data_IF_694825561866
#
_entry.id   IF_694825561866
#
_cell.length_a   1.000
_cell.length_b   1.000
_cell.length_c   1.000
_cell.angle_alpha   90.00
_cell.angle_beta   90.00
_cell.angle_gamma   90.00
#
_symmetry.space_group_name_H-M   'P 1'
#
loop_
_entity.id
_entity.type
_entity.pdbx_description
1 polymer ?
#
# COMPACT_ATOMS: atom_id res chain seq x y z
N UNK A 1 -32.40 -69.91 -5.02
CA UNK A 1 -32.69 -68.93 -4.62
C UNK A 1 -31.32 -68.14 -3.83
N UNK A 2 -30.94 -67.30 -4.41
CA UNK A 2 -29.59 -66.42 -3.12
C UNK A 2 -29.80 -65.36 -3.35
N UNK A 3 -30.44 -64.68 -1.89
CA UNK A 3 -30.47 -63.08 -2.14
C UNK A 3 -29.04 -62.43 -2.25
N UNK A 4 -29.03 -61.47 -3.03
CA UNK A 4 -27.80 -61.07 -2.88
C UNK A 4 -27.95 -59.14 -1.50
N UNK A 5 -27.14 -59.59 -0.70
CA UNK A 5 -27.21 -58.19 -0.30
C UNK A 5 -26.11 -57.20 -1.02
N UNK A 6 -27.10 -55.92 -1.63
CA UNK A 6 -26.05 -54.45 -1.80
C UNK A 6 -25.43 -53.84 -0.56
N UNK A 7 -24.04 -53.39 -0.59
CA UNK A 7 -23.86 -53.03 0.48
C UNK A 7 -23.72 -51.37 -0.21
N UNK A 8 -24.36 -50.68 0.15
CA UNK A 8 -24.48 -49.06 -0.07
C UNK A 8 -23.13 -48.51 0.74
N UNK A 9 -22.62 -48.03 0.17
CA UNK A 9 -21.38 -47.25 0.49
C UNK A 9 -21.45 -45.93 0.41
N UNK A 10 -22.50 -45.36 1.65
CA UNK A 10 -22.24 -43.79 2.01
C UNK A 10 -20.65 -42.69 1.80
N UNK A 11 -20.52 -42.45 0.90
CA UNK A 11 -19.44 -41.68 1.01
C UNK A 11 -19.90 -39.92 1.57
N UNK A 12 -20.02 -39.74 3.01
CA UNK A 12 -19.92 -38.47 3.79
C UNK A 12 -18.82 -37.51 3.07
N UNK A 13 -19.85 -36.77 2.36
CA UNK A 13 -19.10 -35.17 1.63
C UNK A 13 -18.82 -34.57 2.97
N UNK A 14 -17.41 -34.71 3.47
CA UNK A 14 -16.18 -33.56 4.26
C UNK A 14 -16.24 -32.33 3.67
N UNK A 15 -17.35 -31.16 3.69
CA UNK A 15 -17.27 -29.64 3.32
C UNK A 15 -15.49 -29.53 3.69
N UNK A 16 -15.03 -29.37 3.48
CA UNK A 16 -13.36 -28.99 3.65
C UNK A 16 -13.67 -27.35 3.79
N UNK A 17 -13.63 -26.46 5.07
CA UNK A 17 -13.92 -25.14 5.56
C UNK A 17 -12.03 -24.89 4.79
N UNK A 18 -12.37 -24.16 4.05
CA UNK A 18 -11.22 -23.45 3.61
C UNK A 18 -10.62 -22.12 4.45
N UNK A 19 -9.67 -22.89 5.27
CA UNK A 19 -9.43 -21.54 6.24
C UNK A 19 -8.46 -20.68 5.56
N UNK A 20 -9.37 -19.30 5.66
CA UNK A 20 -8.44 -18.28 5.17
C UNK A 20 -7.50 -17.72 6.22
N UNK A 21 -6.37 -18.15 5.80
CA UNK A 21 -4.74 -17.64 6.47
C UNK A 21 -4.95 -16.23 6.73
N UNK A 22 -5.27 -15.36 7.36
CA UNK A 22 -4.90 -13.95 7.26
C UNK A 22 -3.34 -14.20 8.04
N UNK A 23 -2.77 -13.76 7.08
CA UNK A 23 -0.93 -12.98 6.93
C UNK A 23 -1.18 -12.13 7.91
N UNK A 24 -0.98 -11.53 8.71
CA UNK A 24 -1.12 -10.10 9.28
C UNK A 24 0.59 -9.70 9.09
N UNK A 25 0.69 -9.03 8.45
CA UNK A 25 2.17 -8.38 8.07
C UNK A 25 2.51 -7.68 9.08
N UNK A 26 3.53 -7.49 9.92
CA UNK A 26 3.84 -6.66 10.84
C UNK A 26 4.21 -5.28 10.36
N UNK A 27 3.77 -4.05 10.95
CA UNK A 27 4.03 -2.69 10.40
C UNK A 27 5.40 -2.33 10.24
N UNK A 28 5.76 -2.12 8.83
CA UNK A 28 7.07 -1.96 9.03
C UNK A 28 7.91 -1.09 9.40
N UNK A 29 9.18 -1.05 10.30
CA UNK A 29 9.66 -0.15 10.99
C UNK A 29 10.12 1.25 10.08
N UNK A 30 9.44 2.27 10.90
CA UNK A 30 10.00 3.83 10.02
C UNK A 30 11.44 4.24 10.27
N UNK A 31 11.82 4.24 9.28
CA UNK A 31 13.20 4.80 9.61
C UNK A 31 13.90 5.75 9.24
N UNK A 32 14.31 6.98 10.37
CA UNK A 32 15.02 8.03 10.03
C UNK A 32 15.97 8.04 9.47
N UNK A 33 15.70 8.05 7.82
CA UNK A 33 17.24 8.69 7.62
C UNK A 33 17.69 10.02 7.61
N UNK A 34 18.70 10.15 8.30
CA UNK A 34 19.38 11.08 8.77
C UNK A 34 20.15 12.14 7.68
N UNK A 35 20.16 11.51 6.54
CA UNK A 35 21.15 12.20 5.60
C UNK A 35 20.05 12.88 5.20
N UNK A 36 20.55 13.93 4.55
CA UNK A 36 20.11 14.98 3.90
C UNK A 36 19.59 14.75 2.24
N UNK A 37 20.66 13.60 1.61
CA UNK A 37 20.85 13.61 0.26
C UNK A 37 21.37 11.93 0.16
N UNK A 38 19.89 11.19 -0.81
CA UNK A 38 20.44 10.20 -0.82
C UNK A 38 20.02 9.35 -2.54
N UNK A 39 20.82 8.06 -3.14
CA UNK A 39 20.84 7.82 -4.16
C UNK A 39 20.04 6.11 -3.73
N UNK A 40 19.36 6.25 -5.21
CA UNK A 40 17.96 4.85 -5.21
C UNK A 40 19.01 4.28 -6.04
N UNK A 41 19.33 3.13 -5.98
CA UNK A 41 19.69 2.04 -6.89
C UNK A 41 19.02 0.78 -7.30
N UNK A 42 19.19 -0.12 -8.26
CA UNK A 42 18.79 -1.33 -8.22
C UNK A 42 20.26 -2.09 -8.57
N UNK A 43 19.91 -3.24 -7.69
CA UNK A 43 20.97 -4.67 -7.66
C UNK A 43 20.55 -5.58 -8.73
N UNK A 44 19.13 -5.45 -9.54
CA UNK A 44 18.62 -6.55 -10.66
C UNK A 44 17.97 -5.46 -11.46
N UNK A 45 18.07 -5.82 -12.93
CA UNK A 45 17.11 -5.35 -13.82
C UNK A 45 15.79 -4.92 -13.66
N UNK A 46 15.47 -6.00 -13.10
CA UNK A 46 13.90 -6.35 -12.46
C UNK A 46 13.35 -5.43 -11.89
N UNK A 47 14.28 -5.02 -10.68
CA UNK A 47 13.81 -3.80 -9.83
C UNK A 47 14.24 -2.69 -10.51
N UNK A 48 14.02 -2.49 -11.54
CA UNK A 48 15.16 -0.90 -11.93
C UNK A 48 13.44 0.20 -12.20
N UNK A 49 12.65 -0.40 -12.64
CA UNK A 49 10.98 0.43 -12.80
C UNK A 49 10.70 1.01 -10.93
N UNK A 50 10.80 -0.02 -10.52
CA UNK A 50 10.31 0.15 -8.57
C UNK A 50 11.21 0.93 -8.32
N UNK A 51 13.10 1.36 -8.80
CA UNK A 51 14.06 2.38 -8.01
C UNK A 51 13.47 3.30 -8.94
N UNK A 52 13.77 3.64 -10.40
CA UNK A 52 13.07 4.60 -10.79
C UNK A 52 11.83 5.37 -10.25
N UNK A 53 11.13 4.58 -9.95
CA UNK A 53 9.50 5.21 -8.99
C UNK A 53 9.76 5.93 -8.20
N UNK A 54 10.73 5.20 -7.25
CA UNK A 54 10.96 4.99 -5.98
C UNK A 54 11.73 6.37 -5.80
N UNK A 55 12.81 6.58 -6.53
CA UNK A 55 13.54 7.50 -6.84
C UNK A 55 12.49 8.98 -7.33
N UNK A 56 11.62 8.95 -7.94
CA UNK A 56 10.66 9.90 -8.51
C UNK A 56 9.84 10.50 -6.96
N UNK A 57 9.30 9.42 -6.47
CA UNK A 57 8.24 9.75 -5.09
C UNK A 57 9.26 10.38 -4.04
N UNK A 58 10.60 9.86 -3.99
CA UNK A 58 11.33 10.73 -2.96
C UNK A 58 11.40 12.32 -3.22
N UNK A 59 11.67 12.63 -4.23
CA UNK A 59 11.92 13.72 -4.77
C UNK A 59 10.64 14.56 -5.03
N UNK A 60 9.55 14.00 -5.00
CA UNK A 60 7.99 14.88 -4.56
C UNK A 60 7.96 15.27 -3.33
N UNK A 61 8.44 13.98 -2.42
CA UNK A 61 8.26 14.22 -1.13
C UNK A 61 10.28 15.34 -0.50
N UNK A 62 10.17 15.84 -1.54
CA UNK A 62 11.27 17.07 -1.33
C UNK A 62 12.75 16.42 -0.68
N UNK A 63 12.78 15.02 -1.11
CA UNK A 63 14.22 14.69 -0.67
C UNK A 63 15.15 15.12 -1.59
N UNK A 64 16.61 15.49 -1.67
CA UNK A 64 17.59 15.17 -2.37
C UNK A 64 18.34 13.89 -3.03
N UNK A 65 17.63 13.01 -3.93
CA UNK A 65 18.03 12.19 -4.57
C UNK A 65 19.23 12.43 -5.63
N UNK A 66 20.46 11.96 -5.15
CA UNK A 66 21.27 12.32 -5.89
C UNK A 66 22.20 10.93 -6.22
N UNK A 67 23.09 10.41 -7.48
CA UNK A 67 23.37 9.57 -7.23
C UNK A 67 25.05 9.23 -6.23
N UNK A 68 25.40 9.90 -5.98
CA UNK A 68 26.43 10.30 -5.46
C UNK A 68 26.50 10.51 -3.96
N UNK A 69 25.37 10.21 -3.55
CA UNK A 69 24.69 10.47 -2.06
C UNK A 69 25.31 9.44 -1.58
N UNK A 70 26.11 9.52 -0.01
CA UNK A 70 26.64 8.79 1.02
C UNK A 70 25.45 7.77 1.60
N UNK A 71 24.27 7.85 1.40
CA UNK A 71 23.27 7.36 2.13
C UNK A 71 22.53 6.48 0.94
N UNK A 72 21.95 5.30 0.77
CA UNK A 72 21.76 4.75 -0.30
C UNK A 72 20.89 3.67 -0.05
N UNK A 73 19.35 3.55 -1.17
CA UNK A 73 18.55 2.59 -0.84
C UNK A 73 18.74 1.89 -2.48
N UNK A 74 18.83 0.80 -2.11
CA UNK A 74 19.24 -0.85 -2.96
C UNK A 74 17.88 -1.67 -3.20
N UNK A 75 17.34 -1.49 -4.25
CA UNK A 75 15.86 -2.17 -4.33
C UNK A 75 16.71 -3.85 -4.85
N UNK A 76 16.62 -4.92 -4.29
CA UNK A 76 17.25 -5.66 -4.45
C UNK A 76 16.38 -7.45 -5.06
N UNK A 77 15.05 -7.16 -4.57
CA UNK A 77 14.28 -8.19 -4.53
C UNK A 77 13.02 -7.88 -5.66
N UNK A 78 12.23 -7.99 -6.70
CA UNK A 78 11.12 -7.42 -6.89
C UNK A 78 10.85 -8.86 -7.53
N UNK A 79 8.89 -8.94 -7.10
CA UNK A 79 8.49 -9.86 -7.25
C UNK A 79 7.32 -9.71 -7.74
N UNK A 80 6.82 -9.79 -9.10
CA UNK A 80 5.37 -9.75 -9.30
C UNK A 80 4.36 -11.02 -9.80
N UNK A 81 3.37 -11.10 -9.46
CA UNK A 81 2.48 -12.40 -9.47
C UNK A 81 1.00 -11.96 -10.05
N UNK A 82 0.66 -12.43 -11.26
CA UNK A 82 -0.71 -12.71 -11.22
C UNK A 82 -1.92 -14.01 -11.46
N UNK A 83 -2.59 -13.91 -10.77
CA UNK A 83 -3.83 -14.95 -10.93
C UNK A 83 -5.21 -14.36 -11.81
N UNK A 84 -5.81 -15.43 -11.80
CA UNK A 84 -6.92 -14.97 -12.56
C UNK A 84 -8.03 -16.13 -11.53
N UNK A 85 -8.66 -15.58 -10.76
CA UNK A 85 -9.58 -16.66 -9.98
C UNK A 85 -10.78 -16.99 -11.06
N UNK A 86 -10.92 -16.58 -12.17
CA UNK A 86 -12.25 -16.92 -13.33
C UNK A 86 -11.61 -16.54 -13.81
N UNK A 87 -10.92 -17.36 -15.71
CA UNK A 87 -10.84 -16.55 -16.42
C UNK A 87 -11.40 -15.42 -17.66
N UNK A 88 -12.82 -15.37 -17.11
CA UNK A 88 -13.44 -14.34 -17.67
C UNK A 88 -13.75 -13.26 -16.20
N UNK A 89 -13.28 -13.32 -15.54
CA UNK A 89 -13.90 -12.14 -14.33
C UNK A 89 -13.68 -11.03 -13.88
N UNK A 90 -12.02 -11.72 -13.79
CA UNK A 90 -10.97 -11.01 -12.97
C UNK A 90 -9.56 -10.88 -13.03
N UNK A 91 -8.43 -10.54 -13.20
CA UNK A 91 -7.69 -10.40 -13.05
C UNK A 91 -6.45 -9.88 -11.30
N UNK A 92 -5.70 -10.37 -10.69
CA UNK A 92 -5.38 -10.12 -9.42
C UNK A 92 -3.90 -9.70 -9.89
N UNK A 93 -3.10 -8.62 -9.98
CA UNK A 93 -1.87 -8.72 -10.01
C UNK A 93 -1.48 -8.49 -8.17
N UNK A 94 -0.22 -8.33 -7.96
CA UNK A 94 0.56 -8.19 -6.79
C UNK A 94 1.86 -8.14 -7.34
N UNK A 95 2.06 -7.16 -6.69
CA UNK A 95 3.64 -6.68 -6.60
C UNK A 95 4.25 -6.63 -5.20
N UNK A 96 5.52 -6.84 -4.77
CA UNK A 96 6.42 -7.21 -4.01
C UNK A 96 8.01 -6.74 -4.55
N UNK A 97 8.35 -5.29 -3.75
CA UNK A 97 9.60 -5.83 -3.73
C UNK A 97 10.32 -5.37 -2.08
N UNK A 98 11.78 -5.38 -2.12
CA UNK A 98 12.67 -5.32 -0.99
C UNK A 98 13.43 -4.66 -1.11
N UNK A 99 13.88 -3.32 0.00
CA UNK A 99 14.87 -2.46 -0.19
C UNK A 99 15.83 -2.26 1.04
N UNK A 100 17.14 -2.51 0.86
CA UNK A 100 17.63 -2.06 1.84
C UNK A 100 18.06 -0.12 2.35
N UNK A 101 17.88 0.36 3.34
CA UNK A 101 18.47 1.06 2.96
C UNK A 101 20.50 1.32 3.93
N UNK A 102 21.06 1.94 2.95
CA UNK A 102 22.29 1.58 3.69
C UNK A 102 22.94 3.29 4.01
N UNK A 103 23.73 3.20 5.17
CA UNK A 103 24.34 4.60 5.49
C UNK A 103 25.55 4.22 5.43
N UNK A 104 26.50 5.00 4.76
CA UNK A 104 28.21 4.84 4.86
C UNK A 104 28.74 3.66 4.82
N UNK A 105 27.82 2.59 4.32
CA UNK A 105 28.20 1.04 4.22
C UNK A 105 27.15 -0.02 4.91
N UNK A 106 27.06 0.88 5.69
CA UNK A 106 26.59 -0.42 7.06
C UNK A 106 24.91 -0.28 6.82
N UNK A 107 24.10 -1.08 7.00
CA UNK A 107 23.11 -1.17 6.53
C UNK A 107 21.74 -1.10 7.88
N UNK A 108 21.31 0.17 7.64
CA UNK A 108 20.59 0.93 8.95
C UNK A 108 18.94 0.45 8.96
N UNK A 109 18.50 -0.43 8.14
CA UNK A 109 17.52 -0.77 7.55
C UNK A 109 16.74 -1.50 6.18
N UNK A 110 15.92 -2.62 6.39
CA UNK A 110 15.41 -3.33 5.37
C UNK A 110 13.81 -3.14 5.47
N UNK A 111 13.43 -2.69 4.24
CA UNK A 111 12.25 -2.19 3.63
C UNK A 111 11.49 -2.94 2.91
N UNK A 112 9.95 -3.21 3.20
CA UNK A 112 9.09 -4.50 2.16
C UNK A 112 7.92 -3.19 1.99
N UNK A 113 7.78 -3.09 0.60
CA UNK A 113 6.88 -2.70 -0.53
C UNK A 113 5.93 -3.43 -0.59
N UNK A 114 4.92 -3.32 -0.79
CA UNK A 114 3.71 -4.77 -0.84
C UNK A 114 2.58 -3.89 -1.85
N UNK A 115 2.06 -4.35 -2.89
CA UNK A 115 0.86 -3.75 -3.73
C UNK A 115 -0.09 -4.84 -4.45
N UNK A 116 -0.87 -4.33 -4.38
CA UNK A 116 -2.60 -5.63 -5.15
C UNK A 116 -3.65 -4.85 -5.76
N UNK A 117 -3.87 -4.80 -6.51
CA UNK A 117 -4.98 -4.98 -7.30
C UNK A 117 -6.02 -5.63 -8.48
N UNK A 118 -7.08 -6.26 -7.67
CA UNK A 118 -8.00 -6.85 -8.76
C UNK A 118 -8.84 -6.15 -9.46
N UNK A 119 -8.73 -5.94 -10.97
CA UNK A 119 -9.98 -5.62 -11.80
C UNK A 119 -10.19 -6.58 -13.06
N UNK A 120 -11.29 -6.17 -13.05
CA UNK A 120 -12.19 -6.72 -13.90
C UNK A 120 -11.87 -6.96 -15.41
N UNK A 121 -11.92 -8.29 -15.61
CA UNK A 121 -11.37 -8.41 -17.19
C UNK A 121 -12.50 -7.86 -17.85
N UNK A 122 -13.57 -7.54 -17.78
CA UNK A 122 -14.60 -6.64 -18.63
C UNK A 122 -14.05 -5.71 -19.18
N UNK A 123 -13.68 -4.73 -18.54
CA UNK A 123 -13.08 -3.45 -18.77
C UNK A 123 -11.98 -3.56 -19.97
N UNK A 124 -11.37 -4.52 -20.03
CA UNK A 124 -9.98 -4.79 -20.91
C UNK A 124 -10.36 -4.91 -22.46
N UNK A 125 -10.58 -3.61 -22.79
CA UNK A 125 -10.60 -3.38 -24.60
C UNK A 125 -9.56 -3.72 -25.33
N UNK A 126 -8.60 -3.41 -24.46
CA UNK A 126 -7.44 -3.29 -24.98
C UNK A 126 -6.22 -4.58 -24.94
N UNK A 127 -6.14 -5.11 -25.56
CA UNK A 127 -5.79 -6.62 -25.89
C UNK A 127 -4.74 -7.15 -24.08
N UNK A 128 -4.83 -8.09 -23.82
CA UNK A 128 -4.24 -8.81 -22.55
C UNK A 128 -3.29 -8.63 -22.32
N UNK A 129 -1.78 -8.38 -23.15
CA UNK A 129 -0.62 -7.87 -23.09
C UNK A 129 -0.53 -6.63 -22.94
N UNK A 130 -1.10 -5.22 -23.37
CA UNK A 130 -0.66 -4.13 -22.98
C UNK A 130 -1.67 -4.06 -21.71
N UNK A 131 -2.57 -4.51 -21.53
CA UNK A 131 -3.30 -4.35 -20.15
C UNK A 131 -2.62 -4.87 -18.93
N UNK A 132 -2.18 -6.13 -19.03
CA UNK A 132 -0.81 -6.62 -17.82
C UNK A 132 0.45 -5.32 -18.01
N UNK A 133 0.66 -4.99 -18.88
CA UNK A 133 1.94 -4.15 -18.68
C UNK A 133 1.50 -2.76 -18.39
N UNK A 134 0.58 -2.46 -18.32
CA UNK A 134 0.05 -1.43 -17.51
C UNK A 134 -0.04 -1.69 -15.72
N UNK A 135 -1.18 -2.42 -15.64
CA UNK A 135 -1.15 -3.08 -14.56
C UNK A 135 0.20 -3.54 -13.92
N UNK A 136 1.31 -4.04 -14.36
CA UNK A 136 2.75 -4.37 -13.90
C UNK A 136 3.00 -2.84 -13.52
N UNK A 137 3.01 -1.54 -14.27
CA UNK A 137 3.99 -0.15 -14.19
C UNK A 137 2.83 0.73 -12.90
N UNK A 138 1.51 0.55 -12.17
CA UNK A 138 0.90 0.95 -11.70
C UNK A 138 1.23 -0.27 -10.17
N UNK A 139 1.30 -1.10 -10.55
CA UNK A 139 1.97 -1.67 -8.88
C UNK A 139 2.88 -1.66 -8.79
N UNK A 140 4.23 -1.63 -9.68
CA UNK A 140 5.16 -0.90 -9.54
C UNK A 140 5.33 0.42 -8.70
N UNK A 141 4.16 1.39 -9.68
CA UNK A 141 4.35 2.86 -8.78
C UNK A 141 3.81 2.53 -7.57
N UNK A 142 2.77 1.78 -6.96
CA UNK A 142 2.31 1.60 -5.39
C UNK A 142 3.30 0.65 -4.88
N UNK A 143 3.87 0.20 -5.15
CA UNK A 143 5.68 -0.54 -4.56
C UNK A 143 6.34 0.71 -4.27
N UNK A 144 6.70 1.16 -5.18
CA UNK A 144 7.58 2.37 -5.02
C UNK A 144 7.21 3.58 -3.84
N UNK A 145 5.76 3.57 -4.15
CA UNK A 145 5.04 4.81 -3.24
C UNK A 145 4.75 4.27 -1.28
N UNK A 146 4.65 2.73 -1.47
CA UNK A 146 5.15 2.18 -0.12
C UNK A 146 5.91 2.27 0.35
N UNK A 147 7.29 2.33 -0.43
CA UNK A 147 8.71 2.43 0.05
C UNK A 147 9.36 3.39 0.56
N UNK A 148 8.68 4.99 -0.20
CA UNK A 148 8.74 6.16 -0.17
C UNK A 148 8.14 6.62 1.29
N UNK A 149 6.83 5.65 1.55
CA UNK A 149 6.41 5.80 2.62
C UNK A 149 6.99 5.47 4.00
N UNK A 150 7.42 4.57 3.83
CA UNK A 150 8.55 4.24 4.70
C UNK A 150 9.72 4.78 4.77
N UNK A 151 10.46 5.22 4.12
CA UNK A 151 11.74 6.11 4.29
C UNK A 151 11.44 7.27 4.97
N UNK A 152 10.19 8.40 4.11
CA UNK A 152 10.33 9.33 4.09
C UNK A 152 8.73 10.06 4.10
N UNK A 153 8.22 9.46 5.45
CA UNK A 153 6.43 9.34 5.08
C UNK A 153 6.72 10.92 5.24
N UNK A 154 5.87 11.29 4.17
CA UNK A 154 5.60 13.29 3.66
C UNK A 154 4.96 13.27 5.01
N UNK A 155 5.29 14.31 5.49
CA UNK A 155 4.70 15.46 7.16
C UNK A 155 3.28 15.84 6.03
N UNK A 156 2.64 15.13 7.05
CA UNK A 156 0.85 14.94 6.38
C UNK A 156 0.78 16.49 6.65
N UNK A 157 1.34 16.91 7.06
CA UNK A 157 1.00 18.61 7.46
C UNK A 157 1.31 19.65 6.08
N UNK A 158 2.11 19.24 5.47
CA UNK A 158 2.46 19.60 3.89
C UNK A 158 1.71 19.50 3.20
N UNK A 159 0.82 18.77 2.92
CA UNK A 159 -0.64 18.57 2.02
C UNK A 159 -1.85 18.46 2.61
N UNK A 160 -1.74 19.00 3.97
CA UNK A 160 -3.19 19.03 4.30
C UNK A 160 -3.42 20.58 4.42
N UNK A 161 -4.51 21.51 3.29
CA UNK A 161 -5.18 22.41 3.12
C UNK A 161 -5.81 23.26 4.26
N UNK A 162 -5.53 23.39 5.17
CA UNK A 162 -6.07 24.43 6.18
C UNK A 162 -7.31 25.55 5.49
N UNK A 163 -8.70 25.58 5.81
CA UNK A 163 -9.25 26.17 5.43
C UNK A 163 -9.58 27.71 5.97
N UNK A 164 -9.38 29.01 5.27
CA UNK A 164 -9.07 30.05 6.62
C UNK A 164 -10.61 30.39 6.97
N UNK A 165 -11.69 29.99 6.57
CA UNK A 165 -13.07 30.04 6.40
C UNK A 165 -14.08 28.92 6.00
N UNK A 166 -14.43 28.53 7.34
CA UNK A 166 -15.40 27.22 6.95
C UNK A 166 -16.91 27.54 7.63
N UNK A 167 -17.87 27.18 7.41
CA UNK A 167 -18.91 27.03 7.68
C UNK A 167 -18.85 26.21 8.81
N UNK A 168 -19.92 26.13 10.04
CA UNK A 168 -19.89 25.10 10.99
C UNK A 168 -20.58 24.38 10.60
N UNK A 169 -20.12 22.78 10.51
CA UNK A 169 -20.52 21.93 9.91
C UNK A 169 -20.69 21.43 8.38
N UNK A 170 -19.89 21.96 8.09
CA UNK A 170 -19.30 22.36 6.35
C UNK A 170 -18.10 21.00 6.28
N UNK A 171 -18.24 20.41 5.29
CA UNK A 171 -17.17 19.23 5.09
C UNK A 171 -15.90 20.15 5.15
N UNK A 172 -15.76 21.46 5.15
CA UNK A 172 -14.48 21.91 5.14
C UNK A 172 -13.88 22.36 6.72
N UNK A 173 -14.79 22.57 6.97
CA UNK A 173 -15.13 22.48 9.08
C UNK A 173 -14.13 21.16 9.18
N UNK A 174 -14.95 20.32 9.22
CA UNK A 174 -14.64 18.72 9.75
C UNK A 174 -13.38 18.34 8.80
N UNK A 175 -13.06 18.71 7.52
CA UNK A 175 -11.36 18.48 7.56
C UNK A 175 -10.36 19.16 8.41
N UNK A 176 -10.91 20.69 8.83
CA UNK A 176 -10.11 20.90 9.67
C UNK A 176 -9.81 20.00 10.99
N UNK A 177 -11.00 20.19 11.52
CA UNK A 177 -11.01 19.44 12.63
C UNK A 177 -10.07 17.68 12.57
N UNK A 178 -10.39 17.12 11.59
CA UNK A 178 -9.43 15.87 11.53
C UNK A 178 -7.80 16.40 11.10
N UNK A 179 -7.47 17.46 10.60
CA UNK A 179 -6.14 17.85 10.00
C UNK A 179 -5.60 18.49 11.70
N UNK A 180 -6.60 18.67 12.62
CA UNK A 180 -6.28 19.21 14.25
C UNK A 180 -5.78 18.30 15.33
N UNK A 181 -7.02 16.95 15.15
CA UNK A 181 -6.81 16.06 15.73
C UNK A 181 -6.01 15.37 15.44
N UNK A 182 -5.28 15.12 14.42
CA UNK A 182 -3.94 14.39 13.30
C UNK A 182 -2.63 14.64 13.52
N UNK A 183 -2.51 16.02 14.01
CA UNK A 183 -1.29 16.94 14.49
C UNK A 183 -1.15 16.65 16.13
N UNK A 184 -2.37 16.45 16.66
CA UNK A 184 -2.20 16.28 18.24
C UNK A 184 -2.20 14.73 18.42
N UNK A 185 -1.79 13.64 17.52
CA UNK A 185 -1.25 12.38 17.71
C UNK A 185 -2.81 11.54 17.80
N UNK A 186 -4.32 12.41 18.03
CA UNK A 186 -4.95 11.56 18.03
C UNK A 186 -5.96 11.09 16.87
N UNK A 187 -5.51 10.08 16.09
CA UNK A 187 -5.64 9.55 14.91
C UNK A 187 -7.39 8.85 15.42
N UNK A 188 -7.80 8.54 16.22
CA UNK A 188 -9.56 8.17 16.04
C UNK A 188 -10.33 9.38 15.74
N UNK A 189 -9.91 10.61 16.64
CA UNK A 189 -10.69 11.66 16.22
C UNK A 189 -10.54 11.85 14.73
N UNK A 190 -9.32 12.03 14.58
CA UNK A 190 -9.04 12.10 12.98
C UNK A 190 -9.79 11.66 12.09
N UNK A 191 -9.84 10.24 12.25
CA UNK A 191 -10.80 9.32 11.59
C UNK A 191 -12.25 9.98 11.50
N UNK A 192 -12.60 10.10 12.21
CA UNK A 192 -13.85 9.93 12.90
C UNK A 192 -14.46 11.69 12.06
N UNK A 193 -13.65 12.59 12.68
CA UNK A 193 -14.23 13.78 11.55
C UNK A 193 -13.61 13.87 10.04
N UNK A 194 -12.63 12.88 9.68
CA UNK A 194 -12.62 13.01 8.41
C UNK A 194 -13.68 11.80 7.62
N UNK A 195 -14.55 10.79 8.15
CA UNK A 195 -15.43 10.48 7.78
C UNK A 195 -16.54 11.34 7.37
N UNK A 196 -17.11 12.09 8.58
CA UNK A 196 -17.61 13.42 8.53
C UNK A 196 -17.90 14.83 7.66
N UNK A 197 -16.36 14.12 7.07
CA UNK A 197 -15.92 15.78 6.12
C UNK A 197 -16.39 14.79 4.68
N UNK A 198 -16.02 13.28 4.56
CA UNK A 198 -16.32 12.89 3.32
C UNK A 198 -18.07 12.70 3.30
N UNK A 199 -18.59 12.00 4.20
CA UNK A 199 -20.27 12.17 4.12
C UNK A 199 -20.77 13.31 3.97
N UNK A 200 -19.93 14.53 4.44
CA UNK A 200 -20.74 16.14 4.26
C UNK A 200 -20.31 16.62 2.72
N UNK A 201 -19.10 16.01 2.29
CA UNK A 201 -19.23 16.33 0.59
C UNK A 201 -18.37 15.02 0.11
N UNK A 202 -18.53 14.18 -0.80
CA UNK A 202 -17.81 13.17 -0.91
C UNK A 202 -16.66 13.32 -2.21
N UNK A 203 -15.81 13.20 -1.85
CA UNK A 203 -14.52 13.28 -2.83
C UNK A 203 -13.59 11.87 -2.72
N UNK A 204 -12.64 12.13 -4.17
CA UNK A 204 -11.65 11.07 -3.92
C UNK A 204 -10.52 11.58 -3.27
N UNK A 205 -10.30 12.65 -3.02
CA UNK A 205 -9.55 13.04 -1.99
C UNK A 205 -9.56 12.80 -0.26
N UNK A 206 -10.96 13.07 -0.33
CA UNK A 206 -11.23 12.54 1.05
C UNK A 206 -11.40 11.70 1.28
N UNK A 207 -11.99 10.27 0.84
CA UNK A 207 -11.87 8.85 0.31
C UNK A 207 -10.43 8.31 0.64
N UNK A 208 -9.87 8.66 0.12
CA UNK A 208 -8.59 8.60 0.83
C UNK A 208 -7.28 8.94 1.78
N UNK A 209 -7.84 10.24 2.08
CA UNK A 209 -7.55 10.72 3.73
C UNK A 209 -8.51 9.93 4.24
N UNK A 210 -9.48 9.25 4.45
CA UNK A 210 -10.32 8.33 5.46
C UNK A 210 -9.46 7.01 5.49
N UNK A 211 -9.04 7.04 4.25
CA UNK A 211 -8.54 5.00 4.14
C UNK A 211 -7.20 5.16 4.88
N UNK A 212 -6.50 6.35 4.30
CA UNK A 212 -4.97 6.46 4.99
C UNK A 212 -5.20 6.42 6.60
N UNK A 213 -5.89 7.40 7.14
CA UNK A 213 -6.07 7.19 8.92
C UNK A 213 -6.77 5.98 9.37
N UNK A 214 -7.67 5.21 8.60
CA UNK A 214 -7.96 3.73 9.13
C UNK A 214 -6.83 3.14 8.76
N UNK A 215 -5.99 3.02 7.54
CA UNK A 215 -4.84 2.37 7.59
C UNK A 215 -3.58 2.48 9.28
N UNK A 216 -3.66 3.77 9.35
CA UNK A 216 -2.25 4.32 10.53
C UNK A 216 -3.47 3.79 11.59
N UNK A 217 -4.44 3.85 12.22
CA UNK A 217 -5.42 3.48 13.43
C UNK A 217 -4.66 2.12 13.30
N UNK A 218 -5.18 1.37 12.02
CA UNK A 218 -5.46 -0.57 12.64
C UNK A 218 -3.20 -0.87 12.74
N UNK A 219 -2.68 0.04 11.90
CA UNK A 219 -1.04 -0.10 12.44
C UNK A 219 -0.88 0.29 14.00
N UNK A 220 -1.22 1.27 14.68
CA UNK A 220 -0.66 1.63 15.55
C UNK A 220 -1.58 0.63 16.66
N UNK A 221 -3.17 0.32 16.70
CA UNK A 221 -3.74 -0.86 17.28
C UNK A 221 -3.06 -2.04 17.34
N UNK A 222 -2.42 -2.60 16.20
CA UNK A 222 -1.50 -3.90 16.19
C UNK A 222 -0.44 -3.92 17.23
N UNK A 223 -0.12 -2.51 17.79
CA UNK A 223 0.80 -3.15 18.56
C UNK A 223 0.53 -3.35 19.98
N UNK A 224 0.95 -4.71 20.49
CA UNK A 224 0.27 -5.08 21.52
C UNK A 224 1.33 -4.68 23.11
N UNK A 225 0.74 -4.01 24.19
CA UNK A 225 1.36 -3.65 24.88
C UNK A 225 2.29 -4.56 25.73
#
# INVERSE_FOLDING_TARGET
MRAALGAFLAIALLGGCAARVRVEVPASPTVAVSANAIAVVSDNRDCREVADRLAEQLRDAAMDVRPDAPARITVFACNRSWSSTNPTDTLEGRSQAIAAVTVNGEIEAQLVGAAGRVEPMADIHEGLVHYRHRLERDLDGEVARDLAEQIAPVPLMVRRRVYAATGVGSARAFHNLAVAAEREGQLPDALWWAERAQEARPSPLRARYVEELSRRLNREGATPL
#
